data_IF_323176436892
#
_entry.id   IF_323176436892
#
_cell.length_a   1.000
_cell.length_b   1.000
_cell.length_c   1.000
_cell.angle_alpha   90.00
_cell.angle_beta   90.00
_cell.angle_gamma   90.00
#
_symmetry.space_group_name_H-M   'P 1'
#
loop_
_entity.id
_entity.type
_entity.pdbx_description
1 polymer ?
#
# COMPACT_ATOMS: atom_id res chain seq x y z
N UNK A 1 -15.37 -14.87 10.35
CA UNK A 1 -14.35 -15.52 10.95
C UNK A 1 -13.68 -15.60 12.21
N UNK A 2 -13.18 -16.40 11.99
CA UNK A 2 -12.57 -17.28 13.76
C UNK A 2 -11.84 -16.34 13.51
N UNK A 3 -11.28 -16.14 15.43
CA UNK A 3 -10.57 -15.49 15.97
C UNK A 3 -8.97 -16.34 15.88
N UNK A 4 -9.19 -17.67 15.50
CA UNK A 4 -7.84 -18.79 14.98
C UNK A 4 -7.53 -18.48 13.87
N UNK A 5 -7.98 -18.15 12.68
CA UNK A 5 -7.86 -17.89 11.87
C UNK A 5 -7.16 -16.41 11.90
N UNK A 6 -7.45 -15.88 12.31
CA UNK A 6 -6.61 -14.59 12.66
C UNK A 6 -5.26 -14.36 13.29
N UNK A 7 -5.31 -15.25 14.31
CA UNK A 7 -4.06 -15.46 15.31
C UNK A 7 -2.81 -16.59 14.19
N UNK A 8 -3.47 -16.90 13.29
CA UNK A 8 -2.98 -18.11 12.48
C UNK A 8 -2.19 -16.97 11.47
N UNK A 9 -2.59 -16.13 10.90
CA UNK A 9 -2.36 -15.01 10.22
C UNK A 9 -1.26 -14.32 11.42
N UNK A 10 -1.30 -13.72 12.11
CA UNK A 10 -0.57 -12.78 12.72
C UNK A 10 0.84 -13.62 12.78
N UNK A 11 1.12 -14.57 13.12
CA UNK A 11 1.54 -15.82 13.32
C UNK A 11 2.19 -16.31 12.09
N UNK A 12 2.46 -15.72 11.16
CA UNK A 12 2.73 -16.15 9.62
C UNK A 12 2.53 -17.36 9.40
N UNK A 13 2.26 -18.39 10.35
CA UNK A 13 1.60 -19.59 10.02
C UNK A 13 0.66 -20.06 8.99
N UNK A 14 -0.06 -19.66 8.03
CA UNK A 14 -0.96 -19.26 7.01
C UNK A 14 -1.03 -18.22 6.56
N UNK A 15 -1.50 -17.57 5.03
CA UNK A 15 -2.26 -17.10 4.76
C UNK A 15 -3.74 -16.68 4.24
N UNK A 16 -4.13 -15.68 4.31
CA UNK A 16 -5.80 -15.69 3.92
C UNK A 16 -5.83 -15.95 2.16
N UNK A 17 -6.78 -17.06 1.78
CA UNK A 17 -7.14 -16.99 0.62
C UNK A 17 -7.75 -15.93 -0.04
N UNK A 18 -7.59 -15.79 -1.80
CA UNK A 18 -7.95 -14.49 -2.36
C UNK A 18 -8.75 -14.47 -2.01
N UNK A 19 -10.31 -14.97 -2.06
CA UNK A 19 -11.59 -14.55 -2.08
C UNK A 19 -11.91 -13.60 -0.83
N UNK A 20 -11.17 -14.52 0.70
CA UNK A 20 -11.14 -13.72 1.81
C UNK A 20 -10.30 -12.37 2.09
N UNK A 21 -9.40 -11.89 1.33
CA UNK A 21 -8.58 -10.64 1.08
C UNK A 21 -9.70 -9.45 0.25
N UNK A 22 -10.13 -10.41 -1.01
CA UNK A 22 -11.35 -9.38 -1.42
C UNK A 22 -12.22 -8.72 -0.45
N UNK A 23 -12.66 -9.69 0.39
CA UNK A 23 -14.03 -9.65 1.20
C UNK A 23 -13.65 -8.57 2.14
N UNK A 24 -12.37 -8.64 2.90
CA UNK A 24 -11.69 -7.74 3.96
C UNK A 24 -11.50 -6.51 3.30
N UNK A 25 -11.06 -6.33 2.12
CA UNK A 25 -11.00 -5.00 1.16
C UNK A 25 -12.08 -4.85 0.78
N UNK A 26 -13.14 -5.40 0.55
CA UNK A 26 -14.77 -4.42 0.54
C UNK A 26 -14.79 -4.32 1.84
N UNK A 27 -14.95 -4.72 3.13
CA UNK A 27 -15.20 -3.96 4.13
C UNK A 27 -14.90 -2.98 4.49
N UNK A 28 -13.53 -2.74 3.93
CA UNK A 28 -12.33 -1.37 4.47
C UNK A 28 -12.83 -0.60 3.70
N UNK A 29 -13.57 -0.94 2.00
CA UNK A 29 -13.82 0.11 1.14
C UNK A 29 -12.10 0.34 0.65
N UNK A 30 -11.81 -0.61 0.79
CA UNK A 30 -9.79 -0.46 -0.41
C UNK A 30 -9.92 -1.35 -1.11
N UNK A 31 -9.28 -1.09 -1.91
CA UNK A 31 -8.96 -2.18 -3.10
C UNK A 31 -7.99 -3.16 -2.40
N UNK A 32 -8.08 -4.48 -3.46
CA UNK A 32 -6.88 -5.89 -3.05
C UNK A 32 -5.83 -5.18 -3.42
N UNK A 33 -5.46 -4.42 -3.86
CA UNK A 33 -3.68 -3.76 -4.05
C UNK A 33 -3.16 -3.25 -2.88
N UNK A 34 -4.15 -2.24 -2.17
CA UNK A 34 -4.15 -1.50 -1.17
C UNK A 34 -3.94 -2.23 -0.10
N UNK A 35 -4.87 -3.30 0.26
CA UNK A 35 -4.92 -4.19 1.32
C UNK A 35 -3.36 -5.22 1.40
N UNK A 36 -2.83 -4.96 0.30
CA UNK A 36 -1.47 -6.14 0.09
C UNK A 36 -0.56 -5.27 0.05
N UNK A 37 -0.65 -3.81 -0.47
CA UNK A 37 0.50 -2.50 -0.20
C UNK A 37 1.11 -2.58 0.97
N UNK A 38 0.74 -2.75 1.92
CA UNK A 38 0.66 -2.24 3.66
C UNK A 38 2.43 -3.07 3.64
N UNK A 39 3.13 -3.27 3.14
CA UNK A 39 4.80 -3.08 2.88
C UNK A 39 5.77 -2.54 2.50
N UNK A 40 6.81 -1.83 2.77
CA UNK A 40 7.99 -1.19 2.75
C UNK A 40 7.47 -0.16 1.37
N UNK A 41 7.11 -0.83 0.57
CA UNK A 41 6.76 -0.48 -1.40
C UNK A 41 5.66 0.49 -0.82
N UNK A 42 5.01 0.31 -0.17
CA UNK A 42 3.45 1.06 -0.15
C UNK A 42 3.89 2.72 0.87
N UNK A 43 4.40 2.44 1.65
CA UNK A 43 5.48 3.53 2.44
C UNK A 43 6.08 4.50 1.82
N UNK A 44 7.24 3.70 0.99
CA UNK A 44 7.60 4.31 0.10
C UNK A 44 7.26 5.30 -1.23
N UNK A 45 5.71 4.08 -1.64
CA UNK A 45 4.94 4.87 -2.88
C UNK A 45 4.45 6.17 -1.89
N UNK A 46 4.15 5.94 -1.11
CA UNK A 46 3.19 7.40 -0.02
C UNK A 46 4.07 8.68 -0.14
N UNK A 47 5.31 8.02 0.25
CA UNK A 47 6.74 9.13 0.39
C UNK A 47 7.00 9.33 -0.55
N UNK A 48 6.51 8.72 -2.15
CA UNK A 48 7.30 9.32 -3.39
C UNK A 48 5.94 10.28 -4.29
N UNK A 49 4.77 10.07 -3.30
CA UNK A 49 3.72 10.79 -3.74
C UNK A 49 4.02 12.65 -3.50
N UNK A 50 4.22 12.25 -1.78
CA UNK A 50 3.80 13.53 -1.16
C UNK A 50 5.39 14.36 -1.89
N UNK A 51 6.53 13.50 -1.57
CA UNK A 51 8.06 14.35 -2.61
C UNK A 51 7.45 15.00 -3.71
N UNK A 52 6.64 14.28 -4.82
CA UNK A 52 6.15 14.67 -6.32
C UNK A 52 5.77 16.18 -5.79
N UNK A 53 4.78 15.82 -4.77
CA UNK A 53 3.53 17.28 -5.08
C UNK A 53 4.52 18.62 -4.40
N UNK A 54 5.44 18.12 -3.78
CA UNK A 54 6.53 19.07 -2.43
C UNK A 54 7.36 19.39 -3.56
N UNK A 55 7.98 18.73 -4.46
CA UNK A 55 8.40 19.27 -5.41
C UNK A 55 8.23 20.39 -6.70
N UNK A 56 6.77 19.66 -7.13
CA UNK A 56 6.43 20.29 -7.85
C UNK A 56 6.26 21.97 -7.44
N UNK A 57 5.31 21.97 -6.33
CA UNK A 57 5.23 23.28 -5.89
C UNK A 57 6.26 24.02 -6.14
N UNK A 58 7.12 23.43 -5.55
CA UNK A 58 8.32 24.42 -5.12
C UNK A 58 9.01 24.69 -6.69
N UNK A 59 9.42 23.75 -7.51
CA UNK A 59 9.61 23.91 -8.69
C UNK A 59 8.87 24.37 -10.18
N UNK A 60 7.57 24.62 -9.57
CA UNK A 60 6.65 25.69 -10.52
C UNK A 60 5.88 24.64 -11.52
N UNK A 61 6.00 23.37 -11.21
CA UNK A 61 5.45 22.36 -12.37
C UNK A 61 4.62 21.79 -11.90
N UNK A 62 3.92 20.40 -12.44
CA UNK A 62 2.96 19.57 -12.03
C UNK A 62 3.58 18.18 -11.60
N UNK A 63 3.34 17.16 -10.66
CA UNK A 63 3.51 16.73 -10.11
C UNK A 63 4.15 15.14 -11.00
N UNK A 64 3.37 15.37 -12.17
CA UNK A 64 3.35 14.07 -13.26
C UNK A 64 4.88 13.92 -14.03
N UNK A 65 5.16 15.70 -14.22
CA UNK A 65 6.35 15.97 -14.53
C UNK A 65 7.80 15.65 -13.77
N UNK A 66 7.39 15.13 -12.96
CA UNK A 66 8.47 14.81 -11.73
C UNK A 66 9.04 14.11 -11.94
N UNK A 67 10.65 13.78 -11.85
CA UNK A 67 10.76 11.89 -11.97
C UNK A 67 11.72 11.91 -10.62
N UNK A 68 11.34 10.51 -10.00
CA UNK A 68 12.72 10.25 -8.79
C UNK A 68 13.07 9.41 -9.12
N UNK A 69 14.66 9.01 -9.27
CA UNK A 69 15.18 8.15 -9.20
C UNK A 69 15.75 7.52 -7.99
N UNK A 70 15.71 6.36 -7.49
CA UNK A 70 16.42 6.09 -6.32
C UNK A 70 17.73 4.35 -6.52
N UNK A 71 18.36 5.07 -6.69
CA UNK A 71 19.67 3.60 -7.02
C UNK A 71 20.20 3.46 -6.14
N UNK A 72 20.21 1.79 -5.58
CA UNK A 72 20.94 0.67 -4.59
C UNK A 72 22.06 -0.17 -5.40
#
# INVERSE_FOLDING_TARGET
MSTAAVCSWEQDRSRPKVSRIRAIAALLSLSTAELLTSGPTGQLHEKLAQSREEIARIAGTTPEKVRIIIEV
#
